data_IF_913728519926
#
_entry.id   IF_913728519926
#
_cell.length_a   1.000
_cell.length_b   1.000
_cell.length_c   1.000
_cell.angle_alpha   90.00
_cell.angle_beta   90.00
_cell.angle_gamma   90.00
#
_symmetry.space_group_name_H-M   'P 1'
#
loop_
_entity.id
_entity.type
_entity.pdbx_description
1 polymer ?
#
# COMPACT_ATOMS: atom_id res chain seq x y z
N UNK A 1 1.75 -32.53 51.79
CA UNK A 1 2.90 -31.57 51.82
C UNK A 1 2.99 -31.98 50.48
N UNK A 2 3.51 -32.09 49.36
CA UNK A 2 4.87 -31.84 48.28
C UNK A 2 4.12 -30.90 46.61
N UNK A 3 4.24 -30.03 46.46
CA UNK A 3 4.61 -29.76 45.68
C UNK A 3 3.79 -29.85 44.24
N UNK A 4 2.88 -29.02 43.26
CA UNK A 4 3.12 -27.80 43.08
C UNK A 4 4.65 -27.88 41.35
N UNK A 5 3.77 -27.24 40.38
CA UNK A 5 4.43 -27.53 39.35
C UNK A 5 4.30 -28.75 38.70
N UNK A 6 3.10 -28.47 37.03
CA UNK A 6 3.76 -28.30 35.70
C UNK A 6 1.77 -27.96 35.16
N UNK A 7 1.24 -26.88 34.73
CA UNK A 7 0.33 -26.52 34.41
C UNK A 7 0.12 -25.22 34.18
N UNK A 8 1.48 -24.71 33.18
CA UNK A 8 1.10 -23.13 32.99
C UNK A 8 2.41 -23.09 31.72
N UNK A 9 1.85 -23.56 30.83
CA UNK A 9 3.03 -23.56 29.42
C UNK A 9 2.10 -24.10 28.29
N UNK A 10 0.97 -24.78 28.45
CA UNK A 10 -0.02 -25.05 27.37
C UNK A 10 -1.00 -24.07 26.01
N UNK A 11 -1.30 -22.77 27.49
CA UNK A 11 -2.32 -21.71 27.35
C UNK A 11 -1.82 -20.44 26.27
N UNK A 12 -0.59 -20.44 26.42
CA UNK A 12 0.41 -19.80 25.61
C UNK A 12 0.57 -19.68 24.33
N UNK A 13 0.62 -21.04 23.94
CA UNK A 13 0.94 -21.08 22.48
C UNK A 13 -0.44 -21.09 21.77
N UNK A 14 -1.64 -21.21 21.87
CA UNK A 14 -3.03 -20.80 21.24
C UNK A 14 -3.13 -19.76 20.84
N UNK A 15 -2.70 -18.54 21.65
CA UNK A 15 -3.14 -17.17 21.04
C UNK A 15 -1.61 -16.71 20.56
N UNK A 16 -0.57 -16.95 20.52
CA UNK A 16 -0.02 -16.67 19.51
C UNK A 16 0.28 -17.44 18.19
N UNK A 17 -0.31 -18.53 18.13
CA UNK A 17 -0.70 -19.28 16.49
C UNK A 17 -1.43 -18.45 15.79
N UNK A 18 -2.81 -18.10 16.94
CA UNK A 18 -3.53 -17.25 16.05
C UNK A 18 -3.49 -15.72 15.94
N UNK A 19 -2.58 -15.00 16.28
CA UNK A 19 -2.29 -13.84 15.39
C UNK A 19 -1.58 -14.07 14.78
N UNK A 20 -0.35 -15.05 14.46
CA UNK A 20 0.22 -15.55 13.24
C UNK A 20 -0.18 -15.66 12.00
N UNK A 21 -1.84 -16.45 12.10
CA UNK A 21 -2.41 -17.17 10.73
C UNK A 21 -2.95 -16.36 10.53
N UNK A 22 -3.65 -15.26 11.05
CA UNK A 22 -4.19 -13.86 10.77
C UNK A 22 -3.31 -13.00 10.08
N UNK A 23 -2.41 -12.86 10.76
CA UNK A 23 -0.92 -11.44 10.27
C UNK A 23 -1.17 -12.20 9.11
N UNK A 24 -0.72 -13.47 8.68
CA UNK A 24 -0.12 -13.82 6.68
C UNK A 24 -1.20 -13.74 6.36
N UNK A 25 -2.40 -14.17 6.18
CA UNK A 25 -3.43 -13.86 4.84
C UNK A 25 -3.70 -12.86 5.05
N UNK A 26 -3.58 -11.64 5.91
CA UNK A 26 -3.73 -10.17 5.24
C UNK A 26 -2.75 -9.64 4.84
N UNK A 27 -1.21 -10.11 4.87
CA UNK A 27 -0.36 -9.84 4.26
C UNK A 27 -0.54 -10.50 2.52
N UNK A 28 -1.16 -11.75 2.35
CA UNK A 28 -1.35 -12.62 1.14
C UNK A 28 -2.14 -11.39 0.31
N UNK A 29 -3.62 -11.62 1.00
CA UNK A 29 -4.26 -10.54 0.29
C UNK A 29 -4.09 -9.12 -0.01
N UNK A 30 -3.51 -8.64 0.95
CA UNK A 30 -2.48 -6.92 0.36
C UNK A 30 -1.45 -7.64 -1.02
N UNK A 31 -0.95 -8.30 -0.88
CA UNK A 31 0.22 -8.79 -2.07
C UNK A 31 -0.74 -9.03 -3.54
N UNK A 32 -1.97 -9.81 -3.28
CA UNK A 32 -3.07 -9.94 -4.18
C UNK A 32 -3.76 -8.85 -4.28
N UNK A 33 -4.24 -7.69 -3.95
CA UNK A 33 -4.91 -6.86 -4.56
C UNK A 33 -3.66 -5.70 -4.58
N UNK A 34 -2.85 -5.42 -4.82
CA UNK A 34 -1.46 -4.78 -5.19
C UNK A 34 -1.39 -5.26 -6.28
N UNK A 35 -0.92 -6.67 -6.93
CA UNK A 35 -0.45 -7.26 -8.17
C UNK A 35 -2.17 -6.61 -8.91
N UNK A 36 -3.17 -7.17 -8.35
CA UNK A 36 -4.25 -6.99 -9.25
C UNK A 36 -4.08 -5.42 -10.06
N UNK A 37 -4.17 -4.34 -9.03
CA UNK A 37 -4.44 -3.05 -9.23
C UNK A 37 -3.46 -2.81 -10.01
N UNK A 38 -2.05 -3.51 -10.02
CA UNK A 38 -0.87 -2.89 -10.94
C UNK A 38 -1.56 -3.42 -12.18
N UNK A 39 -1.86 -4.92 -12.35
CA UNK A 39 -2.07 -5.29 -13.65
C UNK A 39 -3.16 -4.46 -14.68
N UNK A 40 -4.64 -3.98 -13.65
CA UNK A 40 -5.49 -3.32 -13.77
C UNK A 40 -4.67 -2.07 -14.39
N UNK A 41 -3.63 -1.44 -14.08
CA UNK A 41 -3.36 -0.34 -14.25
C UNK A 41 -2.13 -0.75 -15.53
N UNK A 42 -1.37 -1.76 -15.82
CA UNK A 42 -0.92 -1.89 -16.79
C UNK A 42 -2.18 -2.06 -18.20
N UNK A 43 -2.39 -2.69 -17.93
CA UNK A 43 -3.51 -2.50 -19.06
C UNK A 43 -4.47 -1.57 -19.60
N UNK A 44 -4.56 -0.19 -18.69
CA UNK A 44 -5.21 0.78 -19.20
C UNK A 44 -4.22 2.04 -19.33
N UNK A 45 -2.87 1.58 -18.94
CA UNK A 45 -1.86 2.41 -20.00
C UNK A 45 -2.00 1.97 -21.50
N UNK A 46 -1.61 0.61 -21.80
CA UNK A 46 -1.73 0.07 -22.72
C UNK A 46 -3.27 0.17 -24.12
N UNK A 47 -3.82 0.60 -23.17
CA UNK A 47 -5.53 0.81 -23.83
C UNK A 47 -6.32 1.97 -23.96
N UNK A 48 -5.42 2.95 -22.96
CA UNK A 48 -6.00 4.22 -22.58
C UNK A 48 -6.94 4.34 -22.17
N UNK A 49 -7.61 3.07 -21.89
CA UNK A 49 -9.20 3.33 -21.16
C UNK A 49 -9.11 3.54 -20.08
N UNK A 50 -9.82 3.93 -18.95
CA UNK A 50 -9.91 4.33 -17.16
C UNK A 50 -8.47 4.43 -16.85
N UNK A 51 -7.80 5.06 -17.68
CA UNK A 51 -6.17 5.47 -16.64
C UNK A 51 -6.44 6.27 -15.68
N UNK A 52 -7.25 7.11 -15.56
CA UNK A 52 -7.39 7.81 -14.89
C UNK A 52 -8.08 6.95 -13.28
N UNK A 53 -8.52 6.65 -13.38
CA UNK A 53 -9.21 5.61 -12.21
C UNK A 53 -8.52 4.42 -12.14
N UNK A 54 -7.92 3.92 -13.03
CA UNK A 54 -6.49 2.48 -12.70
C UNK A 54 -5.52 3.25 -11.81
N UNK A 55 -5.58 4.68 -12.21
CA UNK A 55 -4.33 5.59 -11.71
C UNK A 55 -4.30 5.72 -10.29
N UNK A 56 -5.57 6.07 -9.91
CA UNK A 56 -6.01 6.43 -8.52
C UNK A 56 -6.67 5.06 -7.76
N UNK A 57 -6.76 4.04 -8.51
CA UNK A 57 -6.98 2.80 -7.59
C UNK A 57 -6.08 2.24 -7.30
N UNK A 58 -4.61 2.10 -7.94
CA UNK A 58 -3.30 1.43 -7.70
C UNK A 58 -2.67 2.26 -6.73
N UNK A 59 -2.60 3.77 -7.02
CA UNK A 59 -1.97 5.02 -5.72
C UNK A 59 -2.84 4.75 -4.42
N UNK A 60 -4.30 4.28 -4.38
CA UNK A 60 -4.87 4.10 -3.23
C UNK A 60 -4.17 2.78 -2.54
N UNK A 61 -4.10 1.38 -3.21
CA UNK A 61 -3.75 0.00 -2.72
C UNK A 61 -2.06 0.47 -2.20
N UNK A 62 -1.11 0.89 -3.23
CA UNK A 62 -0.10 1.41 -3.47
C UNK A 62 0.38 1.93 -1.26
N UNK A 63 -0.73 3.34 -1.26
CA UNK A 63 -0.57 3.64 0.06
C UNK A 63 -0.71 2.95 1.16
N UNK A 64 -1.85 2.32 1.16
CA UNK A 64 -2.43 1.20 2.15
C UNK A 64 -1.28 -0.03 2.13
N UNK A 65 -1.04 -0.17 1.57
CA UNK A 65 0.00 -1.82 1.31
C UNK A 65 0.80 -1.86 2.56
N UNK A 66 0.36 -2.90 3.51
CA UNK A 66 1.90 -3.20 4.59
C UNK A 66 2.78 -4.24 3.59
N UNK A 67 2.71 -4.59 2.21
CA UNK A 67 3.97 -5.56 1.14
C UNK A 67 5.35 -3.85 1.23
N UNK A 68 4.63 -3.09 0.76
CA UNK A 68 5.64 -2.09 0.93
C UNK A 68 6.34 -0.86 1.50
N UNK A 69 7.51 -1.01 1.47
CA UNK A 69 8.47 -0.31 2.54
C UNK A 69 7.56 1.07 2.44
N UNK A 70 7.77 2.27 3.49
CA UNK A 70 6.95 3.54 2.71
C UNK A 70 8.27 4.87 1.99
N UNK A 71 9.65 4.04 1.78
CA UNK A 71 10.22 4.63 0.60
C UNK A 71 9.89 3.83 -0.53
N UNK A 72 9.39 3.08 -0.76
CA UNK A 72 8.85 3.07 -2.12
C UNK A 72 7.33 2.98 -2.52
N UNK A 73 6.50 3.29 -1.70
CA UNK A 73 4.94 2.84 -2.10
C UNK A 73 5.10 4.90 -1.82
N UNK A 74 5.46 6.03 -0.79
CA UNK A 74 4.97 7.35 -0.97
C UNK A 74 5.74 7.67 -2.28
N UNK A 75 7.01 7.18 -3.27
CA UNK A 75 7.24 7.97 -4.20
C UNK A 75 6.25 7.68 -5.92
N UNK A 76 5.62 6.40 -5.63
CA UNK A 76 4.99 5.59 -6.38
C UNK A 76 3.63 6.16 -6.19
N UNK A 77 3.54 6.58 -5.36
CA UNK A 77 1.69 6.71 -5.04
C UNK A 77 1.81 7.90 -6.00
N UNK A 78 2.31 8.78 -5.08
CA UNK A 78 2.49 10.74 -5.35
C UNK A 78 2.67 10.47 -6.60
N UNK A 79 3.45 9.77 -7.31
CA UNK A 79 3.66 9.59 -9.41
C UNK A 79 2.02 9.25 -10.09
N UNK A 80 1.56 8.22 -9.13
CA UNK A 80 0.35 7.61 -9.50
C UNK A 80 -1.00 8.82 -9.47
N UNK A 81 -1.09 9.60 -8.47
CA UNK A 81 -2.08 10.41 -7.91
C UNK A 81 -1.72 11.42 -9.04
N UNK A 82 -0.23 12.23 -9.16
CA UNK A 82 -0.05 12.90 -9.96
C UNK A 82 -0.70 13.08 -11.44
N UNK A 83 -0.17 11.76 -11.97
CA UNK A 83 -1.21 11.20 -12.82
C UNK A 83 -2.58 10.91 -13.25
N UNK A 84 -3.38 10.66 -12.36
CA UNK A 84 -4.71 10.80 -12.27
C UNK A 84 -4.94 12.41 -12.04
N UNK A 85 -4.42 13.14 -11.63
CA UNK A 85 -4.75 14.98 -11.32
C UNK A 85 -4.29 15.56 -12.76
N UNK A 86 -3.32 14.85 -13.94
CA UNK A 86 -3.16 15.46 -14.74
C UNK A 86 -3.95 14.61 -16.18
N UNK A 87 -4.88 14.03 -15.77
CA UNK A 87 -5.97 13.52 -16.40
C UNK A 87 -7.03 14.39 -16.25
N UNK A 88 -7.56 13.92 -14.98
CA UNK A 88 -8.89 14.95 -14.47
C UNK A 88 -8.03 15.76 -13.17
N UNK A 89 -7.66 17.06 -13.64
CA UNK A 89 -7.57 17.70 -12.55
C UNK A 89 -8.50 18.11 -11.00
N UNK A 90 -9.46 18.08 -11.72
CA UNK A 90 -10.70 17.94 -10.50
C UNK A 90 -10.71 17.19 -9.29
N UNK A 91 -10.05 15.84 -9.66
CA UNK A 91 -10.11 14.91 -8.88
C UNK A 91 -9.78 14.65 -7.51
N UNK A 92 -10.53 15.67 -6.32
CA UNK A 92 -10.50 16.07 -5.16
C UNK A 92 -9.24 15.09 -4.21
N UNK A 93 -9.91 13.89 -4.39
CA UNK A 93 -9.11 12.66 -3.36
C UNK A 93 -7.81 12.48 -3.79
N UNK A 94 -7.21 12.28 -5.31
CA UNK A 94 -6.22 12.30 -5.34
C UNK A 94 -5.45 13.81 -5.04
N UNK A 95 -5.59 15.06 -5.28
CA UNK A 95 -5.53 16.16 -5.21
C UNK A 95 -5.21 15.98 -3.28
N UNK A 96 -6.00 15.32 -2.03
CA UNK A 96 -5.87 15.37 -1.14
C UNK A 96 -5.11 14.55 -0.61
N UNK A 97 -4.64 13.24 -1.18
CA UNK A 97 -3.70 12.53 -0.79
C UNK A 97 -2.44 12.55 -1.03
N UNK A 98 -2.12 13.35 -2.91
CA UNK A 98 -0.84 13.70 -2.86
C UNK A 98 -0.35 15.00 -2.07
N UNK A 99 -1.18 15.89 -1.37
CA UNK A 99 -0.68 16.39 -0.80
C UNK A 99 -0.38 15.94 0.49
N UNK A 100 -1.16 15.37 1.19
CA UNK A 100 -0.56 14.32 2.35
C UNK A 100 0.60 13.83 2.12
N UNK A 101 0.80 13.21 1.18
CA UNK A 101 2.61 12.33 0.69
C UNK A 101 3.36 13.86 0.71
N UNK A 102 2.89 14.92 -0.03
CA UNK A 102 4.03 16.03 0.05
C UNK A 102 4.55 16.51 1.48
N UNK A 103 3.31 16.46 2.06
CA UNK A 103 3.22 16.80 3.79
C UNK A 103 4.48 15.88 4.68
N UNK A 104 3.86 14.70 4.26
CA UNK A 104 5.06 13.89 5.02
C UNK A 104 6.23 13.85 4.17
N UNK A 105 6.59 14.39 3.16
CA UNK A 105 8.28 14.42 2.89
C UNK A 105 8.60 15.60 3.53
N UNK A 106 7.75 16.91 3.72
CA UNK A 106 8.03 18.49 4.18
C UNK A 106 8.63 18.23 5.78
N UNK A 107 7.91 17.39 6.76
CA UNK A 107 7.65 17.14 7.79
C UNK A 107 9.48 16.03 8.21
N UNK A 108 9.82 15.66 6.98
CA UNK A 108 10.91 14.80 7.12
C UNK A 108 12.22 15.58 6.79
N UNK A 109 11.82 16.91 6.43
CA UNK A 109 12.99 17.97 5.98
C UNK A 109 13.57 17.35 4.25
N UNK A 110 12.53 17.02 3.72
CA UNK A 110 13.38 16.77 2.59
C UNK A 110 11.53 16.10 1.41
N UNK A 111 12.69 16.68 0.28
CA UNK A 111 12.02 16.90 -0.81
C UNK A 111 11.37 15.44 -1.47
N UNK A 112 9.69 15.15 -2.05
CA UNK A 112 9.45 14.45 -2.45
C UNK A 112 10.31 13.72 -3.47
N UNK A 113 10.44 11.93 -3.35
CA UNK A 113 11.34 11.49 -4.68
C UNK A 113 10.39 11.29 -5.71
N UNK A 114 11.01 11.86 -6.99
CA UNK A 114 10.10 11.72 -8.00
C UNK A 114 10.20 10.03 -8.52
N UNK A 115 9.48 9.23 -9.04
CA UNK A 115 9.28 8.00 -9.32
C UNK A 115 8.71 7.85 -10.55
N UNK A 116 9.69 7.13 -11.86
CA UNK A 116 9.34 7.30 -12.93
C UNK A 116 8.56 6.14 -13.39
N UNK A 117 6.88 6.55 -13.69
CA UNK A 117 6.35 5.70 -13.92
C UNK A 117 6.67 4.14 -15.17
N UNK A 118 7.24 4.46 -16.26
CA UNK A 118 7.94 3.59 -17.16
C UNK A 118 8.53 2.35 -16.69
N UNK A 119 8.82 2.37 -14.84
CA UNK A 119 9.94 0.91 -14.46
C UNK A 119 8.41 0.61 -13.93
N UNK A 120 7.51 0.63 -14.07
CA UNK A 120 6.60 -0.43 -13.52
C UNK A 120 6.28 -1.56 -15.04
N UNK A 121 6.23 -2.76 -14.24
CA UNK A 121 6.47 -3.84 -15.81
C UNK A 121 5.43 -4.60 -15.19
#
# INVERSE_FOLDING_TARGET
MIQNHIMISALVAFAVITDSFTSQNRIEAAESELVAAKQNYLDAVKNKSDLESAAFKYAEVVMTSPVLAPMEKYPLALALYRQTLAINPDHRQAKDQAQLIVDIYAGLGKEPTEFDLSKIK
#
